data_IF_129831966750
#
_entry.id   IF_129831966750
#
_cell.length_a   1.000
_cell.length_b   1.000
_cell.length_c   1.000
_cell.angle_alpha   90.00
_cell.angle_beta   90.00
_cell.angle_gamma   90.00
#
_symmetry.space_group_name_H-M   'P 1'
#
loop_
_entity.id
_entity.type
_entity.pdbx_description
1 polymer ?
#
# COMPACT_ATOMS: atom_id res chain seq x y z
N UNK A 1 5.12 -19.55 -32.76
CA UNK A 1 5.38 -18.77 -30.98
C UNK A 1 5.91 -17.09 -31.42
N UNK A 2 5.22 -16.18 -31.97
CA UNK A 2 6.38 -15.21 -32.52
C UNK A 2 6.58 -14.33 -31.14
N UNK A 3 7.82 -14.29 -30.41
CA UNK A 3 8.23 -13.21 -29.46
C UNK A 3 8.15 -11.82 -30.05
N UNK A 4 7.18 -11.09 -29.73
CA UNK A 4 6.50 -9.77 -29.75
C UNK A 4 7.66 -9.09 -28.76
N UNK A 5 8.83 -8.47 -30.14
CA UNK A 5 9.76 -7.58 -29.19
C UNK A 5 8.99 -6.12 -28.68
N UNK A 6 9.58 -6.23 -27.33
CA UNK A 6 8.99 -4.67 -26.57
C UNK A 6 9.95 -3.85 -27.72
N UNK A 7 9.09 -3.19 -27.90
CA UNK A 7 9.95 -1.77 -28.68
C UNK A 7 9.52 -0.39 -28.00
N UNK A 8 10.41 -0.33 -26.64
CA UNK A 8 10.24 0.42 -26.01
C UNK A 8 12.19 1.12 -26.71
N UNK A 9 11.54 1.98 -26.88
CA UNK A 9 12.54 3.18 -27.61
C UNK A 9 12.93 4.12 -26.44
N UNK A 10 13.25 3.93 -25.11
CA UNK A 10 14.24 4.31 -24.81
C UNK A 10 15.29 5.07 -24.93
N UNK A 11 15.59 6.39 -25.03
CA UNK A 11 17.30 6.95 -25.12
C UNK A 11 17.90 6.25 -24.50
N UNK A 12 19.02 6.20 -25.09
CA UNK A 12 20.33 5.07 -24.47
C UNK A 12 21.18 5.83 -23.56
N UNK A 13 20.83 7.23 -23.00
CA UNK A 13 21.37 8.48 -22.35
C UNK A 13 20.55 8.84 -20.41
N UNK A 14 19.38 7.43 -20.79
CA UNK A 14 19.23 7.31 -18.89
C UNK A 14 20.27 6.38 -18.30
N UNK A 15 20.31 6.55 -17.15
CA UNK A 15 21.06 5.97 -16.00
C UNK A 15 21.16 4.62 -16.33
N UNK A 16 21.92 3.55 -16.96
CA UNK A 16 21.41 2.27 -16.96
C UNK A 16 20.57 1.27 -16.25
N UNK A 17 20.72 1.83 -15.22
CA UNK A 17 19.97 1.42 -14.31
C UNK A 17 18.05 1.60 -13.81
N UNK A 18 18.05 2.25 -14.36
CA UNK A 18 16.68 3.23 -14.10
C UNK A 18 15.85 2.80 -15.56
N UNK A 19 16.67 2.17 -16.86
CA UNK A 19 16.24 1.84 -17.99
C UNK A 19 15.86 0.24 -17.56
N UNK A 20 16.82 -0.17 -17.32
CA UNK A 20 16.53 -1.61 -16.47
C UNK A 20 15.41 -2.19 -15.85
N UNK A 21 15.08 -1.47 -14.98
CA UNK A 21 13.84 -0.96 -13.87
C UNK A 21 12.84 -1.10 -14.77
N UNK A 22 12.84 0.10 -15.49
CA UNK A 22 11.30 0.34 -16.14
C UNK A 22 11.50 -1.43 -17.24
N UNK A 23 11.79 -2.13 -17.97
CA UNK A 23 12.32 -3.05 -18.77
C UNK A 23 11.72 -4.37 -18.02
N UNK A 24 12.13 -4.28 -16.82
CA UNK A 24 12.17 -5.18 -15.72
C UNK A 24 10.64 -5.44 -15.07
N UNK A 25 10.17 -4.66 -15.22
CA UNK A 25 8.94 -4.14 -14.25
C UNK A 25 7.84 -4.67 -15.48
N UNK A 26 8.10 -3.74 -16.63
CA UNK A 26 7.48 -4.27 -17.95
C UNK A 26 6.90 -6.15 -18.46
N UNK A 27 8.13 -6.35 -18.18
CA UNK A 27 7.69 -8.46 -17.65
C UNK A 27 7.19 -9.01 -17.01
N UNK A 28 6.82 -8.02 -16.03
CA UNK A 28 5.89 -8.58 -14.92
C UNK A 28 4.36 -8.02 -15.18
N UNK A 29 4.23 -7.44 -15.78
CA UNK A 29 3.01 -7.06 -16.12
C UNK A 29 2.26 -7.66 -17.29
N UNK A 30 0.81 -7.99 -17.13
CA UNK A 30 0.05 -9.17 -17.71
C UNK A 30 -1.13 -8.71 -17.98
N UNK A 31 -2.22 -8.96 -18.47
CA UNK A 31 -3.83 -8.42 -19.11
C UNK A 31 -3.81 -6.68 -19.04
N UNK A 32 -4.69 -6.18 -18.43
CA UNK A 32 -5.04 -5.10 -18.60
C UNK A 32 -3.42 -3.56 -18.47
N UNK A 33 -2.73 -4.11 -17.47
CA UNK A 33 -1.39 -3.52 -17.47
C UNK A 33 -0.86 -3.20 -18.14
N UNK A 34 -0.41 -4.94 -19.06
CA UNK A 34 0.45 -4.75 -19.89
C UNK A 34 -0.15 -4.01 -21.17
N UNK A 35 -1.55 -3.96 -21.38
CA UNK A 35 -2.09 -3.25 -22.82
C UNK A 35 -1.54 -1.77 -22.80
N UNK A 36 -2.21 -1.41 -21.48
CA UNK A 36 -2.09 0.31 -21.23
C UNK A 36 -0.69 0.76 -21.47
N UNK A 37 0.55 -0.13 -20.94
CA UNK A 37 2.28 0.38 -21.04
C UNK A 37 2.78 0.01 -22.52
N UNK A 38 1.76 -1.02 -23.58
CA UNK A 38 2.34 -1.39 -24.74
C UNK A 38 1.24 0.13 -25.49
N UNK A 39 0.06 1.11 -24.93
CA UNK A 39 -0.70 1.91 -25.78
C UNK A 39 0.07 2.97 -25.28
N UNK A 40 0.97 3.46 -24.54
CA UNK A 40 1.86 4.38 -24.64
C UNK A 40 2.54 5.20 -25.64
N UNK A 41 2.37 6.12 -26.05
CA UNK A 41 3.51 6.89 -27.25
C UNK A 41 4.36 6.65 -26.80
N UNK A 42 5.55 6.41 -27.67
CA UNK A 42 6.88 6.27 -27.93
C UNK A 42 7.45 7.21 -27.32
N UNK A 43 8.44 7.08 -25.85
CA UNK A 43 9.24 8.47 -25.39
C UNK A 43 8.41 9.04 -24.64
N UNK A 44 7.31 8.98 -24.29
CA UNK A 44 6.44 9.13 -23.14
C UNK A 44 6.90 9.11 -21.43
N UNK A 45 7.47 8.29 -21.50
CA UNK A 45 8.17 7.43 -20.28
C UNK A 45 9.88 7.42 -20.46
N UNK A 46 10.35 7.88 -19.81
CA UNK A 46 11.71 7.95 -19.80
C UNK A 46 12.51 7.63 -18.54
N UNK A 47 12.05 7.52 -17.45
CA UNK A 47 12.42 7.62 -16.11
C UNK A 47 11.81 6.51 -15.45
N UNK A 48 12.28 5.71 -14.08
CA UNK A 48 11.46 4.79 -13.46
C UNK A 48 10.71 5.62 -12.64
N UNK A 49 10.95 6.84 -12.24
CA UNK A 49 10.02 7.59 -11.18
C UNK A 49 8.95 8.04 -12.37
N UNK A 50 9.30 8.49 -13.48
CA UNK A 50 7.87 8.89 -14.33
C UNK A 50 7.07 7.31 -14.42
N UNK A 51 7.42 6.34 -14.88
CA UNK A 51 6.77 5.19 -15.15
C UNK A 51 6.10 4.75 -13.97
N UNK A 52 6.58 4.62 -12.71
CA UNK A 52 5.36 4.94 -11.18
C UNK A 52 4.28 5.44 -11.36
N UNK A 53 4.74 6.87 -11.39
CA UNK A 53 3.92 7.94 -11.30
C UNK A 53 2.96 7.85 -12.18
N UNK A 54 2.99 7.33 -13.50
CA UNK A 54 2.13 7.09 -14.39
C UNK A 54 1.54 5.59 -14.12
N UNK A 55 2.13 4.82 -13.71
CA UNK A 55 1.07 3.50 -13.66
C UNK A 55 0.31 3.44 -12.56
N UNK A 56 0.50 4.10 -11.31
CA UNK A 56 0.01 4.80 -10.15
C UNK A 56 -1.35 5.21 -10.98
N UNK A 57 -0.85 6.40 -11.27
CA UNK A 57 -2.22 7.38 -11.53
C UNK A 57 -2.61 6.82 -12.49
N UNK A 58 -2.78 5.62 -13.59
CA UNK A 58 -3.29 4.91 -14.21
C UNK A 58 -4.23 3.72 -13.58
N UNK A 59 -3.15 3.47 -12.70
CA UNK A 59 -4.15 2.10 -11.91
C UNK A 59 -4.62 2.35 -10.66
N UNK A 60 -3.95 3.06 -9.74
CA UNK A 60 -4.12 3.32 -8.77
C UNK A 60 -5.08 4.87 -8.56
N UNK A 61 -6.35 5.05 -8.79
CA UNK A 61 -7.19 6.08 -9.12
C UNK A 61 -6.87 6.53 -7.48
N UNK A 62 -7.28 8.59 -7.67
CA UNK A 62 -7.48 8.84 -6.76
C UNK A 62 -8.47 8.67 -5.58
N UNK A 63 -9.85 8.12 -6.18
CA UNK A 63 -10.90 7.57 -5.90
C UNK A 63 -10.86 6.43 -4.73
N UNK A 64 -9.70 5.07 -5.46
CA UNK A 64 -9.36 4.47 -4.64
C UNK A 64 -8.17 4.81 -3.44
N UNK A 65 -7.39 5.31 -3.68
CA UNK A 65 -6.53 5.81 -2.34
C UNK A 65 -7.48 6.79 -1.35
N UNK A 66 -8.66 7.59 -2.11
CA UNK A 66 -9.56 8.45 -0.91
C UNK A 66 -10.55 7.39 -0.05
N UNK A 67 -10.55 6.49 -0.66
CA UNK A 67 -11.37 5.12 -0.07
C UNK A 67 -10.85 4.49 0.64
N UNK A 68 -9.56 4.12 0.48
CA UNK A 68 -8.43 3.60 1.37
C UNK A 68 -7.94 4.36 2.69
N UNK A 69 -8.10 5.92 2.64
CA UNK A 69 -7.78 6.60 3.73
C UNK A 69 -9.09 6.86 4.47
N UNK A 70 -10.33 7.10 3.54
CA UNK A 70 -11.64 6.36 4.66
C UNK A 70 -11.96 5.29 5.06
N UNK A 71 -11.68 4.45 4.76
CA UNK A 71 -11.37 2.83 5.41
C UNK A 71 -10.62 3.05 6.76
N UNK A 72 -9.20 3.80 6.36
CA UNK A 72 -8.26 4.04 7.79
C UNK A 72 -8.99 4.09 8.58
N UNK A 73 -9.46 5.27 8.36
CA UNK A 73 -10.00 6.89 9.11
C UNK A 73 -11.04 5.97 10.19
N UNK A 74 -11.85 5.52 9.15
CA UNK A 74 -13.15 5.23 9.73
C UNK A 74 -13.39 3.76 10.63
N UNK A 75 -12.21 2.77 10.81
CA UNK A 75 -12.38 1.90 10.81
C UNK A 75 -12.92 1.16 12.31
N UNK A 76 -13.68 0.31 11.81
CA UNK A 76 -14.20 -0.46 13.54
C UNK A 76 -14.07 -1.71 12.98
N UNK A 77 -14.05 -2.28 13.80
CA UNK A 77 -14.11 -3.83 14.35
C UNK A 77 -15.61 -4.21 14.19
N UNK A 78 -15.89 -5.29 13.21
CA UNK A 78 -17.32 -6.01 13.18
C UNK A 78 -17.77 -6.55 14.42
N UNK A 79 -18.96 -6.54 14.46
CA UNK A 79 -19.91 -7.20 15.51
C UNK A 79 -19.31 -8.64 16.36
N UNK A 80 -18.96 -9.25 15.03
CA UNK A 80 -18.29 -10.75 15.33
C UNK A 80 -17.29 -11.01 14.95
N UNK A 81 -16.23 -9.87 14.56
CA UNK A 81 -15.17 -9.95 13.78
C UNK A 81 -14.32 -10.42 15.06
N UNK A 82 -12.98 -11.37 14.94
CA UNK A 82 -12.45 -11.44 15.64
C UNK A 82 -11.30 -10.43 15.60
N UNK A 83 -10.63 -10.31 16.71
CA UNK A 83 -9.39 -9.07 16.72
C UNK A 83 -8.39 -9.29 15.64
N UNK A 84 -7.84 -10.41 15.85
CA UNK A 84 -6.80 -10.83 14.63
C UNK A 84 -7.15 -10.77 13.14
N UNK A 85 -8.32 -10.50 12.65
CA UNK A 85 -9.08 -10.87 11.44
C UNK A 85 -9.22 -9.10 11.47
N UNK A 86 -10.15 -8.40 12.22
CA UNK A 86 -9.70 -6.89 12.57
C UNK A 86 -8.27 -6.54 12.19
N UNK A 87 -7.35 -6.66 12.72
CA UNK A 87 -5.94 -6.36 12.97
C UNK A 87 -5.32 -6.73 11.15
N UNK A 88 -5.97 -7.62 10.77
CA UNK A 88 -4.93 -8.13 9.11
C UNK A 88 -5.86 -6.83 8.40
N UNK A 89 -7.32 -6.78 8.46
CA UNK A 89 -7.70 -6.06 7.75
C UNK A 89 -7.32 -4.66 7.81
N UNK A 90 -7.04 -4.20 8.93
CA UNK A 90 -6.58 -2.70 9.22
C UNK A 90 -5.06 -2.55 8.30
N UNK A 91 -4.38 -3.52 8.53
CA UNK A 91 -2.82 -3.74 7.76
C UNK A 91 -3.22 -3.66 6.01
N UNK A 92 -4.36 -4.13 5.92
CA UNK A 92 -4.15 -4.44 4.59
C UNK A 92 -4.63 -2.92 4.05
N UNK A 93 -5.38 -2.33 4.42
CA UNK A 93 -5.80 -1.17 4.54
C UNK A 93 -4.61 0.13 4.08
N UNK A 94 -3.88 -0.20 5.10
CA UNK A 94 -2.57 0.74 5.32
C UNK A 94 -1.43 0.32 4.04
N UNK A 95 -1.28 -1.04 4.22
CA UNK A 95 -0.41 -1.58 2.68
C UNK A 95 -0.95 -1.17 1.28
N UNK A 96 -1.92 -0.98 1.27
CA UNK A 96 -3.07 -1.03 -0.33
C UNK A 96 -2.81 0.56 -0.33
N UNK A 97 -2.85 1.53 1.02
CA UNK A 97 -2.58 2.79 0.69
C UNK A 97 -1.37 3.29 1.06
N UNK A 98 0.06 2.85 0.52
CA UNK A 98 1.60 3.39 0.90
C UNK A 98 1.15 4.89 1.20
N UNK A 99 0.19 5.73 0.65
CA UNK A 99 0.51 7.63 0.50
C UNK A 99 -0.74 8.16 1.35
N UNK A 100 -1.05 6.97 2.51
CA UNK A 100 -2.01 7.64 3.22
C UNK A 100 -1.77 8.81 3.82
N UNK A 101 -0.44 9.15 4.18
CA UNK A 101 0.12 10.46 5.07
C UNK A 101 -0.41 10.98 6.42
N UNK A 102 -0.61 9.17 7.15
CA UNK A 102 -0.93 8.99 8.35
C UNK A 102 0.56 8.88 9.32
N UNK A 103 0.96 8.97 10.41
CA UNK A 103 2.28 8.18 11.02
C UNK A 103 1.39 7.21 11.98
N UNK A 104 2.61 6.50 12.12
CA UNK A 104 2.18 5.06 12.95
C UNK A 104 1.37 4.72 14.41
N UNK A 105 1.95 6.04 14.84
CA UNK A 105 1.30 6.39 16.08
C UNK A 105 -0.29 6.95 15.55
N UNK A 106 -0.75 7.82 14.49
CA UNK A 106 -1.99 7.79 14.32
C UNK A 106 -2.94 6.38 14.05
N UNK A 107 -2.60 5.92 13.35
CA UNK A 107 -2.70 4.65 12.85
C UNK A 107 -3.02 3.66 13.96
N UNK A 108 -2.34 3.70 15.08
CA UNK A 108 -2.15 2.91 16.39
C UNK A 108 -4.07 3.47 17.07
N UNK A 109 -3.84 4.63 17.38
CA UNK A 109 -4.76 5.19 17.78
C UNK A 109 -6.16 5.13 16.81
N UNK A 110 -6.12 4.81 15.91
CA UNK A 110 -7.15 4.94 14.84
C UNK A 110 -7.86 3.14 15.40
N UNK A 111 -6.76 2.90 15.34
CA UNK A 111 -7.20 0.97 15.32
C UNK A 111 -7.84 0.74 17.17
N UNK A 112 -6.93 1.27 17.90
CA UNK A 112 -7.23 1.34 18.91
C UNK A 112 -9.01 1.58 19.70
N UNK A 113 -9.11 2.91 18.62
CA UNK A 113 -10.61 2.93 18.76
C UNK A 113 -11.69 2.47 18.14
N UNK A 114 -10.95 1.95 16.98
CA UNK A 114 -11.57 1.30 16.26
C UNK A 114 -12.39 -0.51 16.83
N UNK A 115 -11.24 -1.11 18.03
CA UNK A 115 -11.44 -1.98 18.15
C UNK A 115 -12.65 -2.25 19.21
N UNK A 116 -13.52 -3.06 19.45
CA UNK A 116 -14.52 -3.68 20.74
C UNK A 116 -13.70 -3.21 21.91
N UNK A 117 -15.11 -2.68 22.60
CA UNK A 117 -13.70 -2.58 24.16
C UNK A 117 -13.87 -3.77 24.71
N UNK A 118 -14.08 -4.59 25.11
CA UNK A 118 -13.19 -5.80 24.89
C UNK A 118 -12.15 -6.33 24.55
N UNK A 119 -11.92 -6.05 23.13
CA UNK A 119 -10.44 -6.26 22.52
C UNK A 119 -9.08 -4.93 23.44
N UNK A 120 -10.12 -3.91 23.14
CA UNK A 120 -9.29 -2.94 23.99
C UNK A 120 -8.73 -3.20 25.44
N UNK A 121 -9.50 -3.35 26.14
CA UNK A 121 -9.07 -4.08 27.66
C UNK A 121 -8.17 -5.40 27.98
N UNK A 122 -8.47 -6.04 26.94
CA UNK A 122 -7.24 -6.97 26.85
C UNK A 122 -5.55 -6.87 26.36
N UNK A 123 -6.18 -5.83 25.34
CA UNK A 123 -5.04 -5.44 24.69
C UNK A 123 -4.20 -4.29 25.65
N UNK A 124 -4.71 -3.68 26.37
CA UNK A 124 -4.23 -2.79 27.66
C UNK A 124 -3.86 -3.69 28.89
N UNK A 125 -4.36 -5.05 28.71
CA UNK A 125 -3.94 -5.70 29.82
C UNK A 125 -2.91 -6.23 29.44
N UNK A 126 -2.49 -6.63 28.04
CA UNK A 126 -0.84 -7.51 27.77
C UNK A 126 -0.34 -6.24 27.34
N UNK A 127 -0.29 -4.84 27.25
CA UNK A 127 0.46 -4.11 27.70
C UNK A 127 0.82 -3.76 28.78
N UNK A 128 0.23 -4.04 29.34
CA UNK A 128 0.93 -4.00 31.28
C UNK A 128 0.60 -2.92 31.61
N UNK A 129 -0.75 -2.19 31.49
CA UNK A 129 -1.36 -1.08 31.58
C UNK A 129 -2.28 -0.05 30.46
N UNK A 130 -2.07 1.03 29.66
CA UNK A 130 -2.47 1.92 29.01
C UNK A 130 -1.35 1.35 26.89
N UNK A 131 -2.34 0.82 26.62
CA UNK A 131 -1.78 0.22 25.06
C UNK A 131 -1.59 1.89 24.75
N UNK A 132 -1.91 3.04 25.08
CA UNK A 132 -1.42 4.34 23.97
C UNK A 132 -0.53 5.01 24.53
N UNK A 133 0.39 4.53 25.79
CA UNK A 133 1.65 5.12 26.36
C UNK A 133 2.68 4.28 25.77
N UNK A 134 2.81 2.75 24.89
CA UNK A 134 3.69 2.47 24.47
C UNK A 134 3.92 2.88 23.19
N UNK A 135 5.76 3.01 22.98
CA UNK A 135 6.41 3.50 21.98
C UNK A 135 5.95 2.52 20.26
N UNK A 136 5.89 2.96 19.81
CA UNK A 136 5.92 2.49 18.14
C UNK A 136 6.44 1.34 18.32
N UNK A 137 7.70 0.81 18.65
CA UNK A 137 8.51 -0.53 18.70
C UNK A 137 7.17 -1.02 19.55
N UNK A 138 7.14 -1.11 20.95
CA UNK A 138 6.33 -1.94 21.25
C UNK A 138 5.12 -2.32 21.08
N UNK A 139 4.28 -1.23 20.42
CA UNK A 139 3.10 -1.19 20.02
C UNK A 139 3.35 -2.28 18.68
N UNK A 140 4.42 -2.05 17.55
CA UNK A 140 4.19 -3.30 17.07
C UNK A 140 4.65 -4.31 16.99
N UNK A 141 5.58 -5.07 18.62
CA UNK A 141 5.71 -6.13 19.00
C UNK A 141 4.30 -7.05 19.58
N UNK A 142 3.53 -6.08 20.47
CA UNK A 142 2.40 -6.45 21.19
C UNK A 142 1.12 -6.58 20.00
N UNK A 143 1.31 -5.65 18.58
CA UNK A 143 0.30 -5.99 17.49
C UNK A 143 1.11 -7.13 16.69
N UNK A 144 2.04 -8.01 16.89
CA UNK A 144 2.66 -8.97 16.30
C UNK A 144 2.54 -10.27 16.82
N UNK A 145 1.85 -10.36 16.98
CA UNK A 145 0.35 -11.46 18.17
C UNK A 145 0.38 -12.68 16.20
#
# INVERSE_FOLDING_TARGET
MTRRSFRFVFRAGGAPKEYLKCKLFSFTLTGKALRWVKSLPAQSITTWKEYKVAFLGHFFTKQRANLLREKISSFQQGPVEPFHEALERFKDYTRECPNHGLSDGSLWNIFYRGISGKCRFSLDTASNGNFMTKTVTEAKILMRI
#
